data_IF_785065266851
#
_entry.id   IF_785065266851
#
_cell.length_a   1.000
_cell.length_b   1.000
_cell.length_c   1.000
_cell.angle_alpha   90.00
_cell.angle_beta   90.00
_cell.angle_gamma   90.00
#
_symmetry.space_group_name_H-M   'P 1'
#
loop_
_entity.id
_entity.type
_entity.pdbx_description
1 polymer ?
#
# COMPACT_ATOMS: atom_id res chain seq x y z
N UNK A 1 -4.75 -3.06 14.17
CA UNK A 1 -5.10 -3.35 12.68
C UNK A 1 -4.47 -2.47 12.23
N UNK A 2 -3.03 -4.03 11.57
CA UNK A 2 -2.29 -3.98 10.47
C UNK A 2 -2.75 -3.36 9.23
N UNK A 3 -2.61 -2.46 8.72
CA UNK A 3 -3.40 -1.49 7.04
C UNK A 3 -2.00 -1.58 6.03
N UNK A 4 -2.61 -1.96 4.88
CA UNK A 4 -1.50 -2.27 4.03
C UNK A 4 -1.84 -0.87 3.13
N UNK A 5 -1.25 0.38 4.13
CA UNK A 5 -0.61 1.68 3.60
C UNK A 5 0.53 2.31 4.38
N UNK A 6 0.81 3.57 3.64
CA UNK A 6 1.86 4.25 4.81
C UNK A 6 1.43 5.56 5.08
N UNK A 7 1.45 5.82 6.60
CA UNK A 7 1.18 7.10 6.83
C UNK A 7 1.64 8.57 6.41
N UNK A 8 3.07 8.20 6.36
CA UNK A 8 3.77 9.47 5.71
C UNK A 8 3.72 9.17 4.00
N UNK A 9 2.95 8.23 3.53
CA UNK A 9 2.94 8.88 1.87
C UNK A 9 1.45 9.18 1.74
N UNK A 10 0.19 8.64 2.76
CA UNK A 10 -0.98 8.99 2.26
C UNK A 10 -1.70 9.67 3.09
N UNK A 11 -1.21 10.07 4.81
CA UNK A 11 -1.85 10.55 5.54
C UNK A 11 -0.98 11.65 6.40
N UNK A 12 0.15 12.52 5.33
CA UNK A 12 1.10 12.94 5.98
C UNK A 12 0.62 13.95 6.66
N UNK A 13 -0.55 14.94 6.68
CA UNK A 13 -1.22 15.63 7.52
C UNK A 13 -1.19 15.58 8.88
N UNK A 14 -1.90 14.08 8.67
CA UNK A 14 -2.01 13.29 9.86
C UNK A 14 -0.88 13.52 10.98
N UNK A 15 -0.13 12.83 10.48
CA UNK A 15 1.35 12.37 10.92
C UNK A 15 2.08 14.01 11.77
N UNK A 16 2.44 14.96 10.41
CA UNK A 16 2.78 16.02 10.41
C UNK A 16 2.26 17.09 11.51
N UNK A 17 0.62 16.98 11.32
CA UNK A 17 -0.20 18.32 11.92
C UNK A 17 -1.50 17.69 12.66
N UNK A 18 -1.62 16.45 13.32
CA UNK A 18 -2.45 15.94 13.95
C UNK A 18 -4.01 16.21 13.20
N UNK A 19 -3.64 16.22 12.17
CA UNK A 19 -5.25 16.70 10.86
C UNK A 19 -5.78 15.14 11.35
N UNK A 20 -7.34 15.22 11.98
CA UNK A 20 -8.26 14.50 12.16
C UNK A 20 -8.76 14.33 10.37
N UNK A 21 -8.95 12.76 10.14
CA UNK A 21 -9.77 12.59 8.47
C UNK A 21 -10.75 11.99 9.30
N UNK A 22 -12.35 11.78 8.39
CA UNK A 22 -13.20 10.55 8.71
C UNK A 22 -12.80 9.31 7.87
N UNK A 23 -12.81 8.41 9.26
CA UNK A 23 -12.11 7.13 8.84
C UNK A 23 -13.58 5.93 9.36
N UNK A 24 -13.80 5.07 8.42
CA UNK A 24 -14.46 4.03 8.73
C UNK A 24 -14.55 3.18 8.16
N UNK A 25 -14.61 1.96 8.12
CA UNK A 25 -14.96 0.55 7.17
C UNK A 25 -16.38 0.74 6.10
N UNK A 26 -15.97 0.58 4.76
CA UNK A 26 -16.53 0.81 3.76
C UNK A 26 -17.25 -0.55 2.75
N UNK A 27 -17.48 -1.81 3.98
CA UNK A 27 -18.18 -2.74 3.44
C UNK A 27 -18.99 -3.12 5.07
N UNK A 28 -19.77 -4.59 4.66
CA UNK A 28 -20.36 -5.32 5.80
C UNK A 28 -21.39 -3.78 6.88
N UNK A 29 -21.88 -2.75 6.10
CA UNK A 29 -22.13 -1.68 6.48
C UNK A 29 -23.70 -1.86 7.34
N UNK A 30 -23.94 -2.79 7.28
CA UNK A 30 -25.44 -3.38 7.96
C UNK A 30 -25.02 -4.37 9.50
N UNK A 31 -24.01 -4.34 9.55
CA UNK A 31 -23.31 -5.00 10.54
C UNK A 31 -22.69 -4.12 11.71
N UNK A 32 -23.14 -4.16 13.00
CA UNK A 32 -22.69 -3.62 13.94
C UNK A 32 -21.28 -3.51 13.60
N UNK A 33 -20.14 -2.99 14.03
CA UNK A 33 -19.09 -3.02 14.54
C UNK A 33 -19.09 -3.93 16.10
N UNK A 34 -18.01 -4.27 16.44
CA UNK A 34 -17.99 -5.72 17.50
C UNK A 34 -16.50 -5.27 18.37
N UNK A 35 -15.59 -4.67 17.83
CA UNK A 35 -14.23 -4.57 18.22
C UNK A 35 -13.78 -3.27 18.02
N UNK A 36 -13.32 -2.34 18.94
CA UNK A 36 -12.12 -1.02 18.66
C UNK A 36 -10.45 -1.41 18.66
N UNK A 37 -9.92 -0.66 17.99
CA UNK A 37 -9.11 -0.58 17.50
C UNK A 37 -8.03 0.34 16.90
N UNK A 38 -7.04 0.73 17.02
CA UNK A 38 -5.73 1.67 16.25
C UNK A 38 -5.38 0.97 14.77
N UNK A 39 -5.30 1.71 14.02
CA UNK A 39 -4.40 1.19 12.80
C UNK A 39 -2.96 1.88 13.12
N UNK A 40 -2.12 0.85 12.20
CA UNK A 40 -0.88 0.89 11.93
C UNK A 40 -0.83 0.63 10.32
N UNK A 41 0.34 0.99 9.85
CA UNK A 41 0.52 1.17 8.76
C UNK A 41 1.88 0.01 8.27
N UNK A 42 2.10 -0.52 7.35
CA UNK A 42 3.43 -1.17 7.08
C UNK A 42 4.55 -0.93 7.39
N UNK A 43 4.91 0.36 7.66
CA UNK A 43 6.14 1.09 7.82
C UNK A 43 6.75 0.39 8.56
N UNK A 44 8.62 0.21 8.88
CA UNK A 44 8.66 -0.25 10.37
C UNK A 44 8.88 0.97 11.44
N UNK A 45 8.23 2.28 11.22
CA UNK A 45 8.38 3.60 11.96
C UNK A 45 7.43 3.40 12.97
N UNK A 46 7.75 3.85 14.23
CA UNK A 46 6.48 3.68 15.33
C UNK A 46 5.37 4.91 15.38
N UNK A 47 5.88 5.82 14.26
CA UNK A 47 5.15 6.96 14.14
C UNK A 47 4.13 6.52 13.17
N UNK A 48 4.12 5.43 12.39
CA UNK A 48 3.59 4.80 10.91
C UNK A 48 1.94 4.02 11.94
N UNK A 49 0.96 5.04 12.40
CA UNK A 49 0.05 4.73 13.17
C UNK A 49 -0.97 5.80 12.74
N UNK A 50 -1.90 5.18 13.15
CA UNK A 50 -3.50 6.28 13.32
C UNK A 50 -4.42 5.78 15.05
N UNK A 51 -4.07 6.66 15.46
CA UNK A 51 -4.63 6.12 17.08
C UNK A 51 -5.54 7.42 17.73
N UNK A 52 -5.96 8.59 16.48
CA UNK A 52 -7.04 9.67 16.81
C UNK A 52 -7.94 9.86 15.93
N UNK A 53 -9.25 9.51 16.25
CA UNK A 53 -9.83 9.58 15.28
C UNK A 53 -11.43 10.49 15.68
N UNK A 54 -12.20 11.34 14.74
CA UNK A 54 -13.40 11.81 14.83
C UNK A 54 -14.25 10.90 15.66
N UNK A 55 -15.07 12.23 16.56
CA UNK A 55 -16.24 11.36 16.93
C UNK A 55 -17.08 12.26 17.31
N UNK A 56 -18.27 12.65 17.72
CA UNK A 56 -19.30 13.42 17.94
C UNK A 56 -19.32 14.54 18.76
N UNK A 57 -18.47 14.57 19.71
CA UNK A 57 -18.13 15.56 20.55
C UNK A 57 -16.66 16.44 20.73
N UNK A 58 -15.71 15.24 19.78
CA UNK A 58 -14.49 15.35 20.48
C UNK A 58 -13.34 14.51 19.18
N UNK A 59 -12.44 14.11 19.95
CA UNK A 59 -11.22 12.74 19.48
C UNK A 59 -11.87 11.55 20.06
N UNK A 60 -11.73 10.63 19.93
CA UNK A 60 -11.50 9.43 20.21
C UNK A 60 -10.30 8.70 20.13
N UNK A 61 -9.48 7.80 20.82
CA UNK A 61 -8.57 6.97 20.87
C UNK A 61 -8.53 5.59 19.54
N UNK A 62 -9.60 4.88 19.70
CA UNK A 62 -10.06 3.61 18.72
C UNK A 62 -10.94 4.24 17.58
N UNK A 63 -10.82 3.36 16.70
CA UNK A 63 -11.84 3.21 15.84
C UNK A 63 -12.99 1.84 16.01
N UNK A 64 -14.32 2.09 15.65
CA UNK A 64 -15.02 1.00 15.67
C UNK A 64 -15.10 0.09 14.50
N UNK A 65 -14.74 -1.19 14.38
CA UNK A 65 -14.00 -2.01 13.47
C UNK A 65 -15.40 -3.30 13.72
N UNK A 66 -14.94 -4.22 12.42
CA UNK A 66 -15.56 -5.62 12.78
C UNK A 66 -14.44 -6.38 13.33
N UNK A 67 -14.84 -7.67 13.89
CA UNK A 67 -13.95 -8.67 13.52
C UNK A 67 -13.12 -9.09 12.40
N UNK A 68 -12.16 -9.57 12.53
CA UNK A 68 -11.68 -9.82 10.36
C UNK A 68 -11.37 -11.33 11.00
N UNK A 69 -11.97 -12.22 10.42
CA UNK A 69 -11.47 -13.57 10.39
C UNK A 69 -10.18 -13.99 9.96
N UNK A 70 -9.69 -14.77 10.66
CA UNK A 70 -8.18 -15.10 10.39
C UNK A 70 -8.30 -17.07 10.28
N UNK A 71 -7.16 -17.63 9.27
CA UNK A 71 -6.90 -19.06 9.32
C UNK A 71 -6.52 -19.21 10.33
N UNK A 72 -5.88 -20.46 10.71
CA UNK A 72 -5.15 -21.49 11.56
C UNK A 72 -3.57 -20.62 11.62
N UNK A 73 -2.97 -20.01 10.74
CA UNK A 73 -1.86 -18.91 10.05
C UNK A 73 -2.21 -17.69 10.60
N UNK A 74 -3.03 -16.89 10.66
CA UNK A 74 -3.13 -15.72 11.27
C UNK A 74 -3.42 -14.77 9.85
N UNK A 75 -3.31 -15.36 8.90
CA UNK A 75 -4.03 -15.01 7.49
C UNK A 75 -5.64 -14.54 6.87
N UNK A 76 -5.90 -13.76 6.29
CA UNK A 76 -7.67 -12.70 6.49
C UNK A 76 -7.71 -14.06 5.43
N UNK A 77 -9.36 -14.60 5.87
CA UNK A 77 -9.96 -15.40 4.88
C UNK A 77 -10.62 -14.35 3.97
N UNK A 78 -11.23 -13.00 4.25
CA UNK A 78 -11.84 -11.94 3.41
C UNK A 78 -10.71 -10.57 3.46
N UNK A 79 -10.56 -9.93 2.51
CA UNK A 79 -10.09 -8.78 2.58
C UNK A 79 -11.21 -7.51 3.53
N UNK A 80 -10.67 -6.71 3.99
CA UNK A 80 -11.53 -5.81 4.89
C UNK A 80 -11.31 -4.64 4.45
N UNK A 81 -12.03 -3.41 4.05
CA UNK A 81 -11.21 -1.78 3.41
C UNK A 81 -11.90 -1.36 4.57
N UNK A 82 -11.20 -0.46 4.60
CA UNK A 82 -11.43 1.41 5.68
C UNK A 82 -11.41 1.89 4.15
N UNK A 83 -12.34 3.32 4.14
CA UNK A 83 -12.43 4.54 3.78
C UNK A 83 -11.62 5.34 4.55
N UNK A 84 -11.03 6.71 4.02
CA UNK A 84 -10.25 7.29 4.75
C UNK A 84 -10.66 8.51 3.56
N UNK A 85 -11.31 9.71 4.15
CA UNK A 85 -12.19 10.43 3.33
C UNK A 85 -11.89 11.67 3.75
N UNK A 86 -12.22 12.67 2.66
CA UNK A 86 -11.74 14.50 2.55
C UNK A 86 -10.14 14.42 2.62
N UNK A 87 -9.29 13.38 1.88
CA UNK A 87 -8.15 14.00 1.85
C UNK A 87 -8.02 14.77 0.48
N UNK A 88 -7.12 15.64 1.00
CA UNK A 88 -7.18 16.64 -0.26
C UNK A 88 -5.92 15.85 -1.34
N UNK A 89 -5.49 16.94 -2.09
CA UNK A 89 -4.57 16.45 -3.58
C UNK A 89 -2.84 16.32 -2.65
N UNK A 90 -3.26 17.41 -1.73
CA UNK A 90 -1.98 17.95 -1.02
C UNK A 90 -1.43 16.49 -0.12
N UNK A 91 -1.78 15.44 0.06
CA UNK A 91 -1.34 14.37 0.41
C UNK A 91 -0.60 13.99 -0.49
N UNK A 92 -1.34 13.73 -1.70
CA UNK A 92 -0.57 12.19 -2.64
C UNK A 92 1.35 13.49 -2.94
N UNK A 93 0.92 14.80 -2.82
CA UNK A 93 2.20 15.49 -3.57
C UNK A 93 2.94 15.92 -2.74
N UNK A 94 3.09 15.96 -1.40
CA UNK A 94 4.03 16.29 -0.22
C UNK A 94 3.68 14.58 0.63
N UNK A 95 3.64 13.76 0.21
CA UNK A 95 3.91 12.51 0.60
C UNK A 95 4.83 11.92 0.85
N UNK A 96 5.70 11.57 1.68
CA UNK A 96 7.19 11.37 1.74
C UNK A 96 7.34 9.59 1.36
N UNK A 97 8.45 9.24 0.53
CA UNK A 97 8.71 7.61 0.23
C UNK A 97 9.40 7.16 1.38
N UNK A 98 8.75 6.84 2.78
CA UNK A 98 8.95 6.58 3.66
C UNK A 98 9.23 4.97 3.51
N UNK A 99 10.48 4.68 4.07
CA UNK A 99 11.25 2.80 4.13
C UNK A 99 10.56 2.19 2.50
N UNK A 100 10.39 3.16 1.37
CA UNK A 100 10.31 2.79 -0.03
C UNK A 100 9.11 2.53 -0.82
N UNK A 101 8.21 3.10 0.24
CA UNK A 101 6.47 3.02 -0.14
C UNK A 101 6.22 3.74 -1.09
N UNK A 102 6.15 3.90 -1.92
CA UNK A 102 5.23 5.02 -3.15
C UNK A 102 4.64 4.88 -3.19
N UNK A 103 3.61 6.12 -4.23
CA UNK A 103 2.91 6.35 -4.86
C UNK A 103 1.54 5.18 -4.63
N UNK A 104 0.38 5.47 -4.21
CA UNK A 104 -0.84 4.56 -4.53
C UNK A 104 -1.21 4.66 -5.67
N UNK A 105 -2.02 3.25 -5.88
CA UNK A 105 -2.55 3.25 -7.24
C UNK A 105 -4.49 4.81 -7.39
N UNK A 106 -3.92 4.82 -8.07
CA UNK A 106 -5.20 6.25 -8.10
C UNK A 106 -6.49 6.00 -8.99
N UNK A 107 -7.19 6.15 -8.88
CA UNK A 107 -8.61 6.28 -9.62
C UNK A 107 -9.37 7.45 -10.15
N UNK A 108 -9.80 8.09 -11.22
CA UNK A 108 -10.56 8.60 -11.56
C UNK A 108 -11.85 8.51 -11.67
N UNK A 109 -12.87 9.16 -10.45
CA UNK A 109 -14.40 8.69 -10.57
C UNK A 109 -14.64 9.68 -10.94
N UNK A 110 -16.20 9.56 -11.91
CA UNK A 110 -17.23 10.60 -12.18
C UNK A 110 -18.49 10.29 -11.54
N UNK A 111 -19.43 11.09 -11.20
CA UNK A 111 -20.82 10.71 -11.04
C UNK A 111 -21.42 10.89 -12.74
N UNK A 112 -22.39 9.92 -12.96
CA UNK A 112 -23.09 10.15 -13.88
C UNK A 112 -24.29 9.50 -13.86
N UNK A 113 -25.90 9.84 -13.83
CA UNK A 113 -26.77 9.66 -13.36
C UNK A 113 -27.62 8.52 -14.90
N UNK A 114 -26.82 8.95 -15.57
CA UNK A 114 -27.09 7.91 -17.27
C UNK A 114 -26.51 6.46 -17.20
N UNK A 115 -25.03 6.72 -16.35
CA UNK A 115 -24.72 5.10 -16.38
C UNK A 115 -25.70 4.10 -15.51
N UNK A 116 -25.18 3.28 -15.62
CA UNK A 116 -26.39 2.02 -14.47
C UNK A 116 -25.71 1.79 -13.15
N UNK A 117 -24.75 2.62 -13.03
CA UNK A 117 -24.05 2.40 -11.49
C UNK A 117 -24.06 3.80 -11.16
N UNK A 118 -24.38 4.78 -11.69
CA UNK A 118 -24.28 6.40 -11.39
C UNK A 118 -23.01 6.69 -11.50
N UNK A 119 -22.26 6.13 -11.99
CA UNK A 119 -20.48 6.72 -12.13
C UNK A 119 -19.78 5.93 -12.87
N UNK A 120 -18.99 7.07 -13.52
CA UNK A 120 -17.84 5.71 -14.57
C UNK A 120 -16.42 6.18 -13.82
N UNK A 121 -15.27 5.46 -14.67
CA UNK A 121 -14.00 5.14 -14.56
C UNK A 121 -13.70 6.41 -15.54
N UNK A 122 -12.79 7.38 -15.09
CA UNK A 122 -11.89 8.13 -16.54
C UNK A 122 -11.15 7.85 -16.60
N UNK A 123 -9.94 7.54 -15.74
CA UNK A 123 -8.85 6.58 -15.68
C UNK A 123 -8.46 6.03 -14.39
N UNK A 124 -7.31 5.49 -14.67
CA UNK A 124 -6.75 4.38 -13.77
C UNK A 124 -5.15 4.50 -13.88
N UNK A 125 -4.65 5.36 -12.77
CA UNK A 125 -3.11 5.37 -12.85
C UNK A 125 -2.49 4.33 -11.91
N UNK A 126 -1.75 4.02 -12.53
CA UNK A 126 -0.41 2.82 -11.30
C UNK A 126 0.28 3.50 -10.61
N UNK A 127 0.09 2.95 -9.20
CA UNK A 127 0.94 3.47 -8.37
C UNK A 127 2.53 3.45 -8.64
N UNK A 128 3.52 3.41 -7.54
CA UNK A 128 4.63 3.30 -7.60
C UNK A 128 5.69 2.01 -8.12
N UNK A 129 6.29 1.93 -8.97
CA UNK A 129 6.68 0.70 -8.49
C UNK A 129 8.11 0.22 -8.04
N UNK A 130 8.85 -1.08 -7.70
CA UNK A 130 9.69 -1.23 -6.69
C UNK A 130 11.09 -0.64 -7.63
N UNK A 131 11.21 -0.66 -9.18
CA UNK A 131 12.32 -0.07 -9.71
C UNK A 131 12.43 1.62 -9.59
N UNK A 132 11.01 1.86 -10.01
CA UNK A 132 10.68 3.49 -9.51
C UNK A 132 11.09 3.95 -8.38
N UNK A 133 11.23 3.51 -7.09
CA UNK A 133 11.56 3.64 -5.67
C UNK A 133 12.50 3.41 -5.43
N UNK A 134 13.48 2.47 -6.43
CA UNK A 134 14.90 2.62 -6.06
C UNK A 134 15.51 3.78 -6.54
N UNK A 135 14.97 4.06 -8.11
CA UNK A 135 15.16 5.19 -9.17
C UNK A 135 15.37 6.89 -7.99
N UNK A 136 14.41 6.85 -7.63
CA UNK A 136 14.31 7.73 -6.29
C UNK A 136 15.27 7.95 -5.19
N UNK A 137 15.97 6.88 -5.16
CA UNK A 137 17.41 7.09 -4.10
C UNK A 137 18.84 6.24 -4.87
N UNK A 138 18.55 6.46 -6.23
CA UNK A 138 19.97 6.42 -7.10
C UNK A 138 20.19 5.26 -7.21
N UNK A 139 19.41 4.21 -7.42
CA UNK A 139 19.59 3.03 -8.04
C UNK A 139 19.00 2.91 -9.32
N UNK A 140 19.79 2.67 -10.34
CA UNK A 140 19.15 2.57 -11.51
C UNK A 140 18.51 1.31 -11.82
N UNK A 141 17.69 0.85 -12.44
CA UNK A 141 17.26 -0.46 -13.01
C UNK A 141 17.83 -1.40 -13.47
N UNK A 142 18.11 -0.42 -14.72
CA UNK A 142 19.25 -1.30 -15.82
C UNK A 142 20.69 -1.72 -15.26
N UNK A 143 20.86 -1.08 -14.62
CA UNK A 143 22.12 -1.83 -14.02
C UNK A 143 22.15 -2.53 -12.77
N UNK A 144 21.09 -2.86 -11.96
CA UNK A 144 20.57 -3.99 -11.35
C UNK A 144 20.96 -4.65 -11.92
N UNK A 145 19.83 -4.73 -12.89
CA UNK A 145 19.61 -5.43 -13.85
C UNK A 145 21.35 -6.72 -14.48
N UNK A 146 21.97 -5.52 -14.44
CA UNK A 146 23.03 -6.14 -15.49
C UNK A 146 24.00 -6.75 -14.43
N UNK A 147 23.79 -6.30 -13.22
CA UNK A 147 24.83 -6.71 -11.73
C UNK A 147 23.97 -8.09 -11.57
N UNK A 148 22.81 -8.49 -11.69
CA UNK A 148 22.29 -9.88 -10.95
C UNK A 148 22.60 -10.97 -12.01
N UNK A 149 23.07 -10.22 -13.29
CA UNK A 149 23.14 -11.23 -14.71
C UNK A 149 24.15 -11.54 -14.77
N UNK A 150 25.53 -10.79 -14.11
CA UNK A 150 26.91 -11.01 -13.88
C UNK A 150 26.74 -11.85 -12.83
N UNK A 151 26.27 -11.95 -11.96
CA UNK A 151 26.42 -12.63 -10.69
C UNK A 151 25.96 -14.16 -11.18
N UNK A 152 24.61 -14.43 -11.93
CA UNK A 152 23.76 -15.56 -12.53
C UNK A 152 24.88 -16.01 -13.38
N UNK A 153 25.74 -15.65 -14.01
CA UNK A 153 26.19 -16.03 -15.37
C UNK A 153 27.86 -16.24 -14.51
N UNK A 154 28.24 -15.75 -13.35
CA UNK A 154 29.21 -16.50 -12.86
C UNK A 154 28.81 -17.75 -12.06
N UNK A 155 27.67 -17.72 -11.24
CA UNK A 155 27.10 -18.65 -10.91
C UNK A 155 26.95 -20.57 -11.14
N UNK A 156 26.54 -20.14 -12.58
CA UNK A 156 26.31 -20.87 -13.65
C UNK A 156 27.66 -21.92 -13.81
N UNK A 157 28.97 -20.47 -14.40
CA UNK A 157 30.24 -20.89 -14.53
C UNK A 157 30.82 -21.95 -13.46
N UNK A 158 30.30 -21.37 -12.73
CA UNK A 158 31.04 -21.75 -11.15
C UNK A 158 30.47 -23.17 -11.04
N UNK A 159 29.51 -24.03 -11.49
CA UNK A 159 28.57 -25.18 -11.22
C UNK A 159 27.72 -24.97 -9.99
N UNK A 160 27.65 -23.51 -9.58
CA UNK A 160 27.25 -23.71 -8.17
C UNK A 160 25.84 -22.76 -8.38
N UNK A 161 25.26 -22.96 -9.92
CA UNK A 161 23.41 -22.91 -10.18
C UNK A 161 23.24 -23.76 -11.72
N UNK A 162 22.30 -24.04 -11.87
CA UNK A 162 21.62 -24.91 -13.14
C UNK A 162 21.20 -23.41 -14.30
N UNK A 163 21.46 -23.74 -15.57
CA UNK A 163 21.42 -22.55 -16.06
C UNK A 163 19.14 -22.05 -16.13
N UNK A 164 18.89 -23.11 -16.01
CA UNK A 164 17.96 -22.76 -15.73
C UNK A 164 16.74 -22.29 -14.40
N UNK A 165 17.63 -22.44 -13.51
CA UNK A 165 17.51 -21.65 -12.17
C UNK A 165 17.67 -20.27 -12.39
N UNK A 166 18.96 -20.51 -13.16
CA UNK A 166 19.53 -19.21 -13.49
C UNK A 166 18.42 -17.70 -14.38
N UNK A 167 17.89 -18.90 -15.29
CA UNK A 167 16.72 -18.10 -16.12
C UNK A 167 15.96 -17.62 -15.11
N UNK A 168 15.32 -18.68 -14.54
CA UNK A 168 14.06 -17.88 -13.32
C UNK A 168 14.34 -17.43 -12.50
N UNK A 169 15.77 -17.26 -11.71
CA UNK A 169 15.70 -16.25 -10.77
C UNK A 169 16.11 -14.97 -11.65
N UNK A 170 16.61 -14.42 -12.49
CA UNK A 170 16.80 -13.48 -13.72
C UNK A 170 15.48 -12.73 -13.90
N UNK A 171 14.20 -13.49 -14.02
CA UNK A 171 12.86 -13.43 -14.41
C UNK A 171 12.57 -12.91 -13.35
N UNK A 172 12.31 -13.24 -12.06
CA UNK A 172 11.86 -13.34 -10.76
C UNK A 172 11.98 -12.16 -10.16
N UNK A 173 13.35 -11.51 -10.63
CA UNK A 173 14.09 -10.71 -10.15
C UNK A 173 13.65 -9.21 -11.19
N UNK A 174 13.00 -9.62 -11.99
CA UNK A 174 12.86 -8.45 -13.03
C UNK A 174 11.38 -8.12 -13.25
N UNK A 175 10.45 -9.48 -12.54
CA UNK A 175 9.31 -9.06 -12.07
C UNK A 175 8.85 -8.42 -10.93
N UNK A 176 10.10 -8.70 -9.84
CA UNK A 176 10.23 -8.03 -8.67
C UNK A 176 10.28 -6.45 -8.62
N UNK A 177 10.96 -5.90 -9.73
CA UNK A 177 11.53 -4.28 -9.99
C UNK A 177 10.32 -4.05 -10.68
N UNK A 178 9.64 -4.41 -11.74
CA UNK A 178 8.38 -4.18 -11.80
C UNK A 178 6.65 -3.94 -10.94
N UNK A 179 7.33 -5.05 -9.57
CA UNK A 179 6.09 -5.23 -8.87
C UNK A 179 5.78 -3.44 -8.22
N UNK A 180 4.39 -3.45 -7.61
CA UNK A 180 4.17 -2.74 -7.13
C UNK A 180 4.70 -2.19 -5.31
N UNK A 181 4.84 -1.46 -4.68
CA UNK A 181 5.29 -0.76 -3.64
C UNK A 181 4.58 -1.47 -2.12
N UNK A 182 3.78 -1.73 -2.37
CA UNK A 182 2.50 -2.36 -1.31
C UNK A 182 2.15 -4.00 -1.65
N UNK A 183 1.53 -4.60 -0.39
CA UNK A 183 1.40 -5.96 -0.69
C UNK A 183 0.10 -6.26 -1.81
N UNK A 184 0.47 -7.21 -2.50
CA UNK A 184 -0.38 -7.76 -3.45
C UNK A 184 -0.94 -8.39 -3.06
N UNK A 185 -2.55 -8.82 -3.47
CA UNK A 185 -3.34 -10.21 -3.25
C UNK A 185 -2.62 -10.89 -4.13
#
# INVERSE_FOLDING_TARGET
YLCNFSVFQSLLDHWALDQLFPIMPIHRLEVPPSREGTLVDITCDSDGKVDQFIDFEDSRNTLPLHEVPTDEHGKLLHDYYLGFFLMGAYQDIMGDLHNLFGRVNEVHVFLDPDEPCGYYVEEIIQGTTVGAALASVQYDQHELKRRMKRQVDRAIKADLMKPTEGRRLLRDYDAGLSGYTYLSA
#
